data_IF_015334455736
#
_entry.id   IF_015334455736
#
_cell.length_a   1.000
_cell.length_b   1.000
_cell.length_c   1.000
_cell.angle_alpha   90.00
_cell.angle_beta   90.00
_cell.angle_gamma   90.00
#
_symmetry.space_group_name_H-M   'P 1'
#
loop_
_entity.id
_entity.type
_entity.pdbx_description
1 polymer ?
#
# COMPACT_ATOMS: atom_id res chain seq x y z
N UNK A 1 32.70 -1.05 -46.00
CA UNK A 1 33.27 -0.45 -44.65
C UNK A 1 32.46 -0.58 -43.45
N UNK A 2 32.64 -1.33 -43.10
CA UNK A 2 30.88 -1.70 -42.30
C UNK A 2 31.56 -1.68 -40.29
N UNK A 3 31.19 -0.76 -40.46
CA UNK A 3 31.21 -0.77 -38.45
C UNK A 3 30.11 -2.05 -37.52
N UNK A 4 30.89 -2.85 -37.31
CA UNK A 4 30.33 -4.04 -36.55
C UNK A 4 29.97 -3.20 -35.22
N UNK A 5 28.21 -3.07 -35.30
CA UNK A 5 27.72 -2.49 -34.24
C UNK A 5 28.11 -3.15 -32.85
N UNK A 6 28.84 -2.96 -32.16
CA UNK A 6 28.88 -4.03 -31.08
C UNK A 6 28.20 -3.57 -29.59
N UNK A 7 26.80 -4.81 -29.95
CA UNK A 7 25.55 -4.52 -28.98
C UNK A 7 26.47 -5.19 -27.87
N UNK A 8 26.75 -3.54 -26.74
CA UNK A 8 26.67 -4.01 -25.46
C UNK A 8 25.75 -4.88 -24.99
N UNK A 9 26.11 -6.27 -23.73
CA UNK A 9 25.24 -6.99 -23.35
C UNK A 9 24.58 -6.10 -22.32
N UNK A 10 22.92 -6.38 -22.54
CA UNK A 10 22.03 -5.67 -21.53
C UNK A 10 22.29 -5.83 -20.38
N UNK A 11 22.98 -4.94 -19.29
CA UNK A 11 23.21 -4.98 -17.81
C UNK A 11 22.05 -4.91 -17.18
N UNK A 12 21.34 -5.86 -16.99
CA UNK A 12 20.07 -6.22 -16.30
C UNK A 12 20.34 -5.62 -14.80
N UNK A 13 21.58 -5.84 -14.08
CA UNK A 13 21.78 -5.38 -12.77
C UNK A 13 21.71 -3.42 -12.93
N UNK A 14 21.76 -2.97 -14.14
CA UNK A 14 21.81 -1.26 -14.54
C UNK A 14 20.19 -1.22 -14.51
N UNK A 15 19.93 -1.62 -14.99
CA UNK A 15 18.72 -1.50 -15.38
C UNK A 15 17.42 -2.20 -14.15
N UNK A 16 17.68 -2.64 -13.46
CA UNK A 16 17.15 -2.46 -12.15
C UNK A 16 17.30 -2.05 -11.55
N UNK A 17 18.91 -1.48 -11.13
CA UNK A 17 18.91 -0.44 -10.20
C UNK A 17 18.38 0.71 -10.82
N UNK A 18 18.46 1.40 -12.34
CA UNK A 18 17.77 2.27 -12.39
C UNK A 18 16.22 2.24 -12.51
N UNK A 19 15.40 1.37 -12.83
CA UNK A 19 14.06 1.23 -12.43
C UNK A 19 13.74 1.02 -10.72
N UNK A 20 14.56 -0.02 -10.06
CA UNK A 20 14.65 0.63 -8.18
C UNK A 20 15.23 1.73 -7.65
N UNK A 21 16.03 2.55 -8.90
CA UNK A 21 16.47 3.78 -7.88
C UNK A 21 15.41 5.09 -8.37
N UNK A 22 14.48 4.78 -8.94
CA UNK A 22 13.27 5.54 -9.11
C UNK A 22 12.52 5.53 -7.28
N UNK A 23 12.89 6.13 -6.78
CA UNK A 23 12.67 6.85 -5.88
C UNK A 23 11.95 5.81 -5.03
N UNK A 24 12.47 4.53 -4.68
CA UNK A 24 12.25 3.79 -3.05
C UNK A 24 11.95 4.35 -2.47
N UNK A 25 12.52 5.31 -2.10
CA UNK A 25 12.43 6.18 -0.73
C UNK A 25 11.13 7.06 -0.29
N UNK A 26 10.71 7.49 -1.47
CA UNK A 26 9.25 7.94 -2.31
C UNK A 26 7.95 6.92 -2.06
N UNK A 27 8.37 5.99 -2.34
CA UNK A 27 6.97 4.70 -2.31
C UNK A 27 7.08 4.27 -1.35
N UNK A 28 8.12 4.25 -0.12
CA UNK A 28 8.25 3.58 1.30
C UNK A 28 7.19 5.00 1.95
N UNK A 29 7.70 5.85 1.97
CA UNK A 29 6.94 6.61 2.54
C UNK A 29 6.04 7.45 1.99
N UNK A 30 5.37 7.13 0.68
CA UNK A 30 3.96 7.06 0.68
C UNK A 30 2.98 6.05 0.98
N UNK A 31 3.75 4.97 0.87
CA UNK A 31 2.68 3.77 2.06
C UNK A 31 2.82 3.93 3.25
N UNK A 32 3.85 4.43 4.12
CA UNK A 32 3.76 4.51 5.58
C UNK A 32 2.90 5.72 6.11
N UNK A 33 2.70 6.72 4.80
CA UNK A 33 1.78 8.05 5.25
C UNK A 33 0.41 7.39 4.66
N UNK A 34 0.17 6.40 3.76
CA UNK A 34 -1.27 6.23 3.40
C UNK A 34 -2.12 5.38 5.21
N UNK A 35 -0.91 4.65 5.59
CA UNK A 35 -1.26 3.77 6.82
C UNK A 35 -1.34 4.74 7.88
N UNK A 36 -0.97 6.11 7.78
CA UNK A 36 -0.87 6.94 9.04
C UNK A 36 -2.27 7.94 8.73
N UNK A 37 -2.32 8.27 7.28
CA UNK A 37 -4.09 8.06 7.09
C UNK A 37 -5.12 7.56 7.05
N UNK A 38 -5.18 6.18 6.89
CA UNK A 38 -6.33 5.24 7.05
C UNK A 38 -6.32 5.19 8.73
N UNK A 39 -5.00 5.31 9.68
CA UNK A 39 -5.37 5.53 11.22
C UNK A 39 -6.19 6.69 11.62
N UNK A 40 -5.79 7.59 11.00
CA UNK A 40 -6.51 8.70 11.50
C UNK A 40 -8.19 8.42 10.87
N UNK A 41 -8.16 8.11 10.06
CA UNK A 41 -10.13 8.17 9.42
C UNK A 41 -10.47 6.66 10.77
N UNK A 42 -9.88 5.84 11.25
CA UNK A 42 -10.33 4.71 11.99
C UNK A 42 -10.66 5.50 13.20
N UNK A 43 -9.65 5.91 13.26
CA UNK A 43 -9.82 6.99 15.19
C UNK A 43 -11.02 7.65 14.87
N UNK A 44 -11.14 9.06 14.11
CA UNK A 44 -12.48 9.79 13.71
C UNK A 44 -13.12 8.80 13.76
N UNK A 45 -13.86 7.58 13.10
CA UNK A 45 -14.87 7.07 12.40
C UNK A 45 -15.49 5.88 13.98
N UNK A 46 -14.53 5.83 15.33
CA UNK A 46 -14.56 4.90 16.08
C UNK A 46 -15.74 5.96 17.43
N UNK A 47 -16.30 5.63 18.13
CA UNK A 47 -17.51 6.22 18.78
C UNK A 47 -17.07 6.25 20.15
N UNK A 48 -16.13 5.23 21.00
CA UNK A 48 -15.65 5.46 21.88
C UNK A 48 -14.42 6.66 21.90
N UNK A 49 -13.49 6.53 20.91
CA UNK A 49 -12.90 7.58 20.49
C UNK A 49 -13.72 9.39 20.67
N UNK A 50 -14.66 9.32 19.90
CA UNK A 50 -15.56 10.06 19.67
C UNK A 50 -16.15 10.88 21.31
N UNK A 51 -16.66 9.86 21.86
CA UNK A 51 -17.31 10.21 23.43
C UNK A 51 -15.81 10.60 24.12
N UNK A 52 -15.04 10.12 24.18
CA UNK A 52 -14.18 10.04 25.35
C UNK A 52 -13.25 11.52 24.87
N UNK A 53 -12.90 11.85 23.65
CA UNK A 53 -12.89 13.70 23.04
C UNK A 53 -13.41 14.22 24.10
N UNK A 54 -15.40 13.79 23.81
CA UNK A 54 -15.71 15.00 24.49
C UNK A 54 -15.84 15.16 26.04
N UNK A 55 -15.19 14.25 26.85
CA UNK A 55 -14.43 14.93 28.17
C UNK A 55 -12.86 14.77 27.99
N UNK A 56 -12.16 15.16 26.90
CA UNK A 56 -10.79 15.10 27.17
C UNK A 56 -9.73 15.73 28.25
N UNK A 57 -10.24 16.64 28.74
CA UNK A 57 -9.50 17.62 29.31
C UNK A 57 -10.10 16.53 31.34
N UNK A 58 -10.49 15.95 31.33
CA UNK A 58 -11.40 14.76 32.68
C UNK A 58 -10.70 13.80 32.87
N UNK A 59 -10.36 12.98 31.33
CA UNK A 59 -9.43 12.13 31.28
C UNK A 59 -8.80 12.15 29.97
N UNK A 60 -7.42 12.51 29.82
CA UNK A 60 -6.94 12.54 28.31
C UNK A 60 -6.18 11.19 27.98
N UNK A 61 -6.50 10.20 29.13
CA UNK A 61 -5.79 8.98 28.87
C UNK A 61 -6.37 7.95 28.13
N UNK A 62 -8.25 7.73 28.56
CA UNK A 62 -8.91 7.12 27.91
C UNK A 62 -9.14 7.75 26.26
N UNK A 63 -9.15 8.73 25.58
CA UNK A 63 -8.91 9.28 24.58
C UNK A 63 -7.86 8.17 23.62
N UNK A 64 -6.76 8.69 24.52
CA UNK A 64 -5.04 7.81 24.11
C UNK A 64 -5.69 6.22 23.91
N UNK A 65 -6.03 5.63 24.46
CA UNK A 65 -6.05 4.42 24.87
C UNK A 65 -7.18 3.78 23.74
N UNK A 66 -8.56 4.82 23.34
CA UNK A 66 -9.63 4.58 22.33
C UNK A 66 -8.73 4.33 20.82
N UNK A 67 -8.06 5.82 20.89
CA UNK A 67 -7.03 5.47 19.52
C UNK A 67 -6.22 4.30 19.62
N UNK A 68 -5.41 3.96 20.60
CA UNK A 68 -4.69 3.18 19.91
C UNK A 68 -5.12 1.28 19.99
N UNK A 69 -6.44 1.24 20.79
CA UNK A 69 -7.30 -0.09 20.74
C UNK A 69 -7.96 -0.26 19.57
N UNK A 70 -8.30 1.24 18.59
CA UNK A 70 -9.24 1.09 17.43
C UNK A 70 -8.24 0.64 16.26
N UNK A 71 -6.91 1.05 16.15
CA UNK A 71 -5.50 1.19 15.08
C UNK A 71 -5.19 -0.40 15.68
N UNK A 72 -4.89 -0.78 16.99
CA UNK A 72 -4.51 -1.96 17.15
C UNK A 72 -5.27 -3.26 16.45
N UNK A 73 -6.67 -2.75 16.84
CA UNK A 73 -7.29 -4.02 16.01
C UNK A 73 -8.10 -3.88 14.93
N UNK A 74 -7.95 -2.64 14.21
CA UNK A 74 -7.96 -2.58 12.76
C UNK A 74 -6.70 -2.69 11.66
N UNK A 75 -5.48 -2.66 12.23
CA UNK A 75 -4.39 -3.49 11.56
C UNK A 75 -4.53 -4.80 11.59
N UNK A 76 -4.88 -5.04 12.69
CA UNK A 76 -4.67 -6.93 13.73
C UNK A 76 -5.50 -7.43 12.40
N UNK A 77 -6.82 -7.24 12.53
CA UNK A 77 -7.81 -7.15 11.27
C UNK A 77 -7.28 -7.16 9.75
N UNK A 78 -6.43 -6.36 9.36
CA UNK A 78 -6.07 -6.20 8.19
C UNK A 78 -5.19 -6.96 7.73
N UNK A 79 -4.00 -7.47 8.84
CA UNK A 79 -3.04 -8.45 8.38
C UNK A 79 -3.45 -9.62 8.57
N UNK A 80 -4.52 -9.78 9.31
CA UNK A 80 -5.13 -10.95 9.31
C UNK A 80 -6.16 -11.29 8.05
N UNK A 81 -6.66 -10.35 7.38
CA UNK A 81 -7.57 -10.47 6.76
C UNK A 81 -6.88 -10.26 5.00
N UNK A 82 -5.13 -10.22 5.13
CA UNK A 82 -4.80 -9.77 3.94
C UNK A 82 -3.13 -10.54 3.78
N UNK A 83 -2.96 -11.04 4.89
CA UNK A 83 -1.53 -12.06 4.76
C UNK A 83 -1.60 -13.79 5.69
N UNK A 84 -2.16 -13.63 6.75
CA UNK A 84 -2.21 -14.87 6.92
C UNK A 84 -3.70 -14.85 8.23
N UNK A 85 -4.58 -15.84 8.41
CA UNK A 85 -5.18 -16.41 9.64
C UNK A 85 -4.96 -17.07 10.62
N UNK A 86 -4.89 -16.88 11.36
CA UNK A 86 -4.32 -17.50 12.48
C UNK A 86 -5.36 -18.57 13.07
N UNK A 87 -6.53 -17.85 13.09
CA UNK A 87 -7.97 -18.53 13.36
C UNK A 87 -8.83 -19.60 12.54
N UNK A 88 -7.70 -19.62 11.07
CA UNK A 88 -8.63 -20.84 9.94
C UNK A 88 -8.33 -22.03 10.67
N UNK A 89 -9.81 -23.11 10.19
CA UNK A 89 -9.53 -24.70 11.01
C UNK A 89 -8.57 -25.32 10.02
N UNK A 90 -8.10 -24.82 9.20
CA UNK A 90 -7.18 -25.25 8.24
C UNK A 90 -5.95 -24.73 7.57
N UNK A 91 -5.18 -25.31 7.24
CA UNK A 91 -3.76 -24.16 6.74
C UNK A 91 -4.28 -23.88 5.55
N UNK A 92 -4.56 -24.28 4.45
CA UNK A 92 -5.45 -23.82 3.32
C UNK A 92 -6.29 -22.56 3.65
N UNK A 93 -7.16 -22.52 4.60
CA UNK A 93 -7.69 -21.21 5.47
C UNK A 93 -6.88 -20.38 5.55
N UNK A 94 -5.89 -20.56 6.17
CA UNK A 94 -4.83 -19.86 7.00
C UNK A 94 -4.00 -18.73 6.12
N UNK A 95 -3.54 -19.52 4.74
CA UNK A 95 -3.26 -19.06 3.98
C UNK A 95 -3.62 -18.16 2.30
N UNK A 96 -5.50 -18.55 2.53
CA UNK A 96 -6.12 -18.15 1.43
C UNK A 96 -5.77 -16.39 1.31
N UNK A 97 -6.27 -15.74 3.12
CA UNK A 97 -5.95 -14.31 2.85
C UNK A 97 -4.62 -13.60 1.88
N UNK A 98 -3.83 -14.17 1.43
CA UNK A 98 -2.45 -13.65 1.07
C UNK A 98 -2.92 -14.02 -0.60
N UNK A 99 -3.53 -15.47 -0.80
CA UNK A 99 -3.33 -15.74 -2.22
C UNK A 99 -4.73 -14.74 -3.19
N UNK A 100 -5.52 -14.40 -1.98
CA UNK A 100 -7.08 -13.62 -2.41
C UNK A 100 -6.53 -11.77 -2.39
N UNK A 101 -5.60 -11.43 -1.87
CA UNK A 101 -5.22 -10.54 -1.95
C UNK A 101 -4.26 -9.92 -3.39
N UNK A 102 -3.18 -11.42 -3.27
CA UNK A 102 -2.75 -11.41 -4.79
C UNK A 102 -3.83 -11.37 -5.87
N UNK A 103 -4.59 -12.34 -5.94
CA UNK A 103 -5.84 -12.42 -6.81
C UNK A 103 -6.26 -11.20 -7.44
N UNK A 104 -6.41 -10.03 -5.96
CA UNK A 104 -7.37 -9.05 -6.11
C UNK A 104 -5.97 -7.96 -6.81
N UNK A 105 -4.90 -7.92 -6.35
CA UNK A 105 -3.87 -6.83 -6.47
C UNK A 105 -3.41 -7.04 -7.59
N UNK A 106 -3.60 -8.21 -8.43
CA UNK A 106 -2.64 -8.98 -9.40
C UNK A 106 -3.50 -7.77 -11.19
N UNK A 107 -4.62 -7.66 -10.90
CA UNK A 107 -5.47 -6.92 -11.76
C UNK A 107 -5.34 -5.17 -11.72
N UNK A 108 -5.15 -5.01 -10.56
CA UNK A 108 -5.18 -3.21 -10.35
C UNK A 108 -3.86 -2.87 -10.73
N UNK A 109 -2.62 -3.42 -10.15
CA UNK A 109 -1.44 -3.22 -10.26
C UNK A 109 -1.36 -2.96 -11.94
N UNK A 110 -1.60 -4.11 -12.60
CA UNK A 110 -1.65 -3.84 -14.40
C UNK A 110 -2.36 -2.98 -14.89
N UNK A 111 -3.80 -2.65 -14.35
CA UNK A 111 -4.40 -1.43 -15.04
C UNK A 111 -3.69 -0.15 -14.40
N UNK A 112 -2.70 0.10 -13.43
CA UNK A 112 -2.20 1.31 -12.75
C UNK A 112 -1.41 1.47 -14.03
N UNK A 113 -0.37 0.41 -13.91
CA UNK A 113 1.05 0.46 -15.02
C UNK A 113 0.16 0.85 -16.19
N UNK A 114 -0.62 0.33 -16.49
CA UNK A 114 -1.25 0.40 -18.16
C UNK A 114 -1.90 1.77 -18.23
N UNK A 115 -2.11 2.42 -17.13
CA UNK A 115 -2.34 4.13 -17.42
C UNK A 115 -1.14 4.53 -17.23
N UNK A 116 -0.57 4.64 -16.14
CA UNK A 116 0.54 5.13 -16.07
C UNK A 116 1.54 5.23 -17.68
N UNK A 117 1.82 4.16 -18.19
CA UNK A 117 2.45 3.86 -19.56
C UNK A 117 1.60 4.71 -20.66
N UNK A 118 0.68 4.69 -20.81
CA UNK A 118 0.05 5.27 -21.55
C UNK A 118 -0.30 6.97 -21.77
N UNK A 119 -0.21 7.39 -20.42
CA UNK A 119 0.24 8.90 -20.60
C UNK A 119 1.85 9.00 -20.84
N UNK A 120 2.70 8.14 -20.22
CA UNK A 120 4.10 8.55 -20.52
C UNK A 120 4.52 8.46 -21.82
N UNK A 121 3.73 7.81 -22.99
CA UNK A 121 3.78 7.33 -24.55
C UNK A 121 3.12 8.49 -25.08
N UNK A 122 1.98 9.46 -24.42
CA UNK A 122 1.14 10.08 -25.38
C UNK A 122 0.16 9.60 -25.70
N UNK A 123 -0.52 7.87 -25.93
CA UNK A 123 -1.27 7.60 -26.32
C UNK A 123 -2.57 8.58 -25.30
N UNK A 124 -2.62 8.72 -24.25
CA UNK A 124 -3.69 9.47 -23.64
C UNK A 124 -3.75 10.72 -24.00
N UNK A 125 -3.85 11.55 -24.83
CA UNK A 125 -3.35 12.93 -25.14
C UNK A 125 -4.57 13.87 -24.92
N UNK A 126 -4.73 13.98 -23.48
CA UNK A 126 -5.72 14.83 -22.82
C UNK A 126 -5.29 15.99 -22.45
N UNK A 127 -4.30 16.58 -23.23
CA UNK A 127 -3.53 18.03 -22.89
C UNK A 127 -3.28 18.98 -23.92
N UNK A 128 -3.49 18.39 -25.47
CA UNK A 128 -3.59 19.43 -26.37
C UNK A 128 -4.36 20.69 -26.27
N UNK A 129 -3.20 21.58 -26.31
CA UNK A 129 -3.51 23.25 -26.04
C UNK A 129 -4.37 23.57 -25.37
#
# INVERSE_FOLDING_TARGET
MSKSVNKEPIDWNAAFKEILSGGVTRTIVSVILGFAVGAFFMIISNREFLQSVGYFFADPLASLRAAGDVVSAGYGALIQGSIYNPNAATFEGAIRPFTETLRLAGPLIAAGLGIGLGFRVGLFNIGGT
#
